data_IF_218795558775
#
_entry.id   IF_218795558775
#
_cell.length_a   1.000
_cell.length_b   1.000
_cell.length_c   1.000
_cell.angle_alpha   90.00
_cell.angle_beta   90.00
_cell.angle_gamma   90.00
#
_symmetry.space_group_name_H-M   'P 1'
#
loop_
_entity.id
_entity.type
_entity.pdbx_description
1 polymer ?
#
# COMPACT_ATOMS: atom_id res chain seq x y z
N UNK A 1 42.78 32.48 49.02
CA UNK A 1 43.62 32.68 47.97
C UNK A 1 42.58 31.60 46.79
N UNK A 2 41.45 31.51 45.73
CA UNK A 2 41.32 32.69 45.01
C UNK A 2 42.22 32.25 43.61
N UNK A 3 41.82 32.25 42.66
CA UNK A 3 41.88 32.04 41.43
C UNK A 3 41.70 31.00 40.67
N UNK A 4 41.50 30.25 39.37
CA UNK A 4 40.82 30.82 38.74
C UNK A 4 40.33 29.67 37.40
N UNK A 5 39.00 29.97 36.90
CA UNK A 5 38.87 29.42 35.22
C UNK A 5 39.61 29.20 34.43
N UNK A 6 39.25 27.77 33.68
CA UNK A 6 39.58 28.20 32.20
C UNK A 6 38.59 26.82 31.30
N UNK A 7 37.49 27.44 30.93
CA UNK A 7 36.58 26.55 30.36
C UNK A 7 36.58 26.57 28.94
N UNK A 8 37.07 26.03 28.31
CA UNK A 8 37.30 25.45 27.01
C UNK A 8 35.91 25.26 25.98
N UNK A 9 35.07 26.15 25.91
CA UNK A 9 33.68 26.13 24.93
C UNK A 9 34.47 25.84 23.50
N UNK A 10 34.05 25.23 22.81
CA UNK A 10 34.39 25.08 21.25
C UNK A 10 32.91 25.83 20.96
N UNK A 11 32.87 27.02 20.97
CA UNK A 11 31.66 27.05 19.68
C UNK A 11 32.15 27.08 18.34
N UNK A 12 31.53 25.68 17.66
CA UNK A 12 31.19 25.31 16.41
C UNK A 12 30.30 26.15 15.64
N UNK A 13 30.51 27.00 15.01
CA UNK A 13 29.63 27.66 14.58
C UNK A 13 28.62 27.53 13.18
N UNK A 14 27.54 27.46 13.79
CA UNK A 14 26.46 26.45 12.80
C UNK A 14 25.67 27.87 12.03
N UNK A 15 26.72 27.97 11.25
CA UNK A 15 25.89 28.94 10.14
C UNK A 15 24.06 28.31 9.80
N UNK A 16 23.99 29.03 9.94
CA UNK A 16 22.13 29.30 9.76
C UNK A 16 22.00 29.38 8.43
N UNK A 17 22.08 28.36 7.01
CA UNK A 17 21.75 28.79 5.67
C UNK A 17 20.37 28.97 5.75
N UNK A 18 20.07 29.75 6.21
CA UNK A 18 18.11 29.85 5.57
C UNK A 18 17.85 30.00 4.55
N UNK A 19 17.85 29.22 3.81
CA UNK A 19 16.84 28.42 2.91
C UNK A 19 15.78 28.84 2.72
N UNK A 20 15.44 30.25 2.93
CA UNK A 20 14.08 30.65 2.64
C UNK A 20 14.12 31.03 1.00
N UNK A 21 14.01 30.11 0.12
CA UNK A 21 13.48 30.49 -1.24
C UNK A 21 12.13 29.58 -1.28
N UNK A 22 11.00 29.70 -1.32
CA UNK A 22 10.14 29.62 -1.87
C UNK A 22 9.61 29.86 -3.11
N UNK A 23 10.23 28.75 -4.03
CA UNK A 23 10.30 28.14 -5.65
C UNK A 23 8.46 29.06 -5.45
N UNK A 24 8.88 29.58 -6.44
CA UNK A 24 7.06 29.91 -6.92
C UNK A 24 6.41 28.86 -7.01
N UNK A 25 5.52 28.43 -7.10
CA UNK A 25 4.83 27.38 -7.71
C UNK A 25 4.73 27.01 -8.68
N UNK A 26 5.60 25.69 -9.79
CA UNK A 26 5.89 25.42 -10.62
C UNK A 26 4.70 24.93 -10.67
N UNK A 27 3.89 25.81 -11.57
CA UNK A 27 2.85 25.58 -12.26
C UNK A 27 3.25 24.83 -13.69
N UNK A 28 3.43 23.41 -13.61
CA UNK A 28 3.75 22.82 -14.89
C UNK A 28 2.29 22.21 -14.95
N UNK A 29 2.11 22.79 -16.45
CA UNK A 29 1.14 22.21 -17.36
C UNK A 29 1.02 20.91 -17.93
N UNK A 30 0.89 19.95 -16.91
CA UNK A 30 1.34 18.11 -17.95
C UNK A 30 -0.05 18.20 -18.82
N UNK A 31 0.01 17.63 -19.98
CA UNK A 31 -0.76 16.83 -21.06
C UNK A 31 -0.42 15.76 -20.93
N UNK A 32 -1.48 14.76 -20.19
CA UNK A 32 -1.19 13.36 -20.37
C UNK A 32 -2.11 12.20 -21.09
N UNK A 33 -1.58 11.11 -21.35
CA UNK A 33 -2.38 10.21 -21.75
C UNK A 33 -2.59 9.20 -20.49
N UNK A 34 -3.29 8.29 -20.52
CA UNK A 34 -3.99 7.45 -20.11
C UNK A 34 -2.66 6.70 -19.47
N UNK A 35 -1.78 6.43 -19.93
CA UNK A 35 -0.63 5.62 -20.06
C UNK A 35 0.45 6.41 -19.29
N UNK A 36 0.66 7.60 -19.57
CA UNK A 36 1.26 8.40 -18.58
C UNK A 36 0.93 8.79 -17.37
N UNK A 37 -0.44 9.03 -17.07
CA UNK A 37 -0.91 9.04 -15.60
C UNK A 37 -0.67 7.92 -14.72
N UNK A 38 -0.49 6.82 -15.31
CA UNK A 38 -0.18 5.68 -14.98
C UNK A 38 1.33 5.67 -14.65
N UNK A 39 2.22 5.84 -15.69
CA UNK A 39 3.78 5.84 -15.37
C UNK A 39 3.99 6.69 -14.54
N UNK A 40 3.23 7.92 -14.46
CA UNK A 40 3.66 9.37 -13.32
C UNK A 40 3.41 8.74 -12.21
N UNK A 41 2.14 7.80 -11.91
CA UNK A 41 1.61 7.33 -10.31
C UNK A 41 2.30 6.20 -9.57
N UNK A 42 2.79 5.38 -10.96
CA UNK A 42 4.03 4.59 -10.45
C UNK A 42 5.25 5.27 -9.55
N UNK A 43 5.62 6.20 -10.51
CA UNK A 43 6.86 7.17 -9.44
C UNK A 43 6.62 7.97 -8.66
N UNK A 44 5.19 8.53 -8.63
CA UNK A 44 4.82 9.45 -7.58
C UNK A 44 3.79 8.84 -6.32
N UNK A 45 3.40 8.23 -6.68
CA UNK A 45 2.33 7.46 -5.60
C UNK A 45 2.69 6.92 -4.03
N UNK A 46 2.11 7.63 -3.10
CA UNK A 46 3.59 6.80 -2.05
C UNK A 46 2.53 5.61 -1.70
N UNK A 47 1.70 5.01 -1.58
CA UNK A 47 1.67 3.36 -1.63
C UNK A 47 2.69 3.11 -2.46
N UNK A 48 2.66 2.85 -3.43
CA UNK A 48 3.99 2.44 -4.67
C UNK A 48 5.16 2.97 -4.16
N UNK A 49 5.49 4.05 -3.60
CA UNK A 49 6.86 4.34 -3.33
C UNK A 49 7.16 3.88 -1.95
N UNK A 50 6.55 4.24 -0.85
CA UNK A 50 6.47 3.28 0.06
C UNK A 50 6.85 1.47 -0.05
N UNK A 51 5.69 0.57 -0.95
CA UNK A 51 6.22 -0.63 -1.54
C UNK A 51 7.65 -0.77 -1.69
N UNK A 52 7.90 0.05 -2.87
CA UNK A 52 9.54 0.04 -3.15
C UNK A 52 10.44 0.07 -1.69
N UNK A 53 10.18 1.42 -1.04
CA UNK A 53 10.57 0.87 0.53
C UNK A 53 10.93 -0.05 1.21
N UNK A 54 9.77 -0.90 1.21
CA UNK A 54 9.49 -2.19 2.05
C UNK A 54 10.40 -3.48 1.55
N UNK A 55 10.83 -3.36 0.07
CA UNK A 55 11.60 -3.98 -0.65
C UNK A 55 12.76 -3.91 -0.19
N UNK A 56 13.67 -2.61 -0.02
CA UNK A 56 14.67 -1.87 0.70
C UNK A 56 14.94 -2.65 1.87
N UNK A 57 13.71 -2.28 3.16
CA UNK A 57 13.81 -3.33 4.19
C UNK A 57 14.03 -4.40 4.17
N UNK A 58 13.09 -5.16 2.93
CA UNK A 58 13.52 -6.61 3.12
C UNK A 58 14.61 -6.85 2.87
N UNK A 59 15.39 -6.25 2.19
CA UNK A 59 16.51 -6.82 1.64
C UNK A 59 17.94 -6.43 2.63
N UNK A 60 17.27 -5.27 3.70
CA UNK A 60 18.53 -5.36 5.09
C UNK A 60 18.06 -6.34 5.95
N UNK A 61 16.61 -7.05 5.98
CA UNK A 61 16.47 -7.82 6.90
C UNK A 61 17.11 -9.61 6.27
N UNK A 62 17.08 -9.86 5.07
CA UNK A 62 18.28 -10.22 4.70
C UNK A 62 19.54 -10.52 4.83
N UNK A 63 19.93 -9.15 4.90
CA UNK A 63 21.37 -8.91 5.35
C UNK A 63 21.78 -8.86 6.65
N UNK A 64 20.51 -8.35 7.64
CA UNK A 64 20.77 -8.92 9.06
C UNK A 64 20.60 -10.32 9.64
N UNK A 65 19.43 -11.21 8.72
CA UNK A 65 19.62 -12.15 8.87
C UNK A 65 20.92 -13.19 8.44
N UNK A 66 21.63 -13.11 7.66
CA UNK A 66 22.94 -12.99 7.11
C UNK A 66 23.73 -13.04 8.25
N UNK A 67 23.89 -11.64 9.23
CA UNK A 67 24.93 -11.39 9.78
C UNK A 67 24.71 -12.04 11.14
N UNK A 68 23.92 -12.56 11.37
CA UNK A 68 23.34 -13.83 12.08
C UNK A 68 24.59 -14.63 12.99
N UNK A 69 25.21 -15.10 11.40
CA UNK A 69 25.71 -16.46 10.90
C UNK A 69 27.53 -15.99 11.34
N UNK A 70 27.20 -14.47 11.20
CA UNK A 70 28.36 -14.32 11.03
C UNK A 70 29.02 -14.32 12.58
N UNK A 71 30.35 -13.54 12.79
CA UNK A 71 30.89 -13.48 14.44
C UNK A 71 30.63 -12.41 14.88
N UNK A 72 29.95 -12.46 16.15
CA UNK A 72 29.63 -11.34 17.09
C UNK A 72 30.18 -11.02 18.43
N UNK A 73 31.06 -10.01 18.03
CA UNK A 73 32.01 -9.35 18.97
C UNK A 73 31.09 -8.66 19.81
N UNK A 74 31.78 -8.93 21.48
CA UNK A 74 31.20 -7.84 21.99
C UNK A 74 31.93 -7.76 23.56
N UNK A 75 31.61 -6.44 23.96
CA UNK A 75 32.56 -6.03 24.95
C UNK A 75 31.67 -5.51 25.87
N UNK A 76 32.61 -6.47 27.43
CA UNK A 76 31.68 -5.79 28.77
C UNK A 76 32.80 -5.67 29.83
N UNK A 77 32.02 -4.77 30.73
CA UNK A 77 32.72 -3.85 31.84
C UNK A 77 32.08 -4.06 32.47
N UNK A 78 32.30 -4.99 33.57
CA UNK A 78 31.69 -4.92 35.16
C UNK A 78 32.33 -4.39 36.19
N UNK A 79 31.66 -4.03 37.33
CA UNK A 79 32.48 -3.48 38.21
C UNK A 79 31.80 -4.08 39.25
N UNK A 80 31.83 -4.10 40.92
CA UNK A 80 31.26 -4.58 41.69
C UNK A 80 32.13 -4.39 43.30
N UNK A 81 31.31 -3.39 44.01
CA UNK A 81 31.49 -3.40 45.33
C UNK A 81 31.03 -4.25 46.23
N UNK A 82 31.85 -5.08 46.66
CA UNK A 82 31.52 -6.22 47.57
C UNK A 82 30.73 -5.45 49.35
N UNK A 83 29.70 -4.72 49.44
CA UNK A 83 29.81 -4.34 50.62
C UNK A 83 30.03 -5.38 51.92
N UNK A 84 29.51 -6.44 51.69
CA UNK A 84 29.72 -7.39 52.52
C UNK A 84 30.70 -8.71 51.42
N UNK A 85 31.55 -9.16 51.77
CA UNK A 85 32.20 -10.16 51.20
C UNK A 85 32.04 -11.05 51.33
N UNK A 86 31.59 -12.14 50.44
CA UNK A 86 30.63 -13.94 50.92
C UNK A 86 31.66 -14.23 51.73
N UNK A 87 31.18 -14.66 52.74
CA UNK A 87 31.66 -16.08 53.70
C UNK A 87 31.23 -17.13 53.03
N UNK A 88 32.28 -18.51 52.68
CA UNK A 88 32.32 -19.64 52.67
C UNK A 88 33.24 -20.52 53.72
N UNK A 89 32.01 -21.31 54.22
CA UNK A 89 31.90 -22.52 55.60
C UNK A 89 33.34 -23.94 54.90
N UNK A 90 34.40 -23.98 55.40
CA UNK A 90 35.05 -24.94 55.16
C UNK A 90 34.94 -25.93 56.09
N UNK A 91 35.08 -27.56 56.09
CA UNK A 91 35.32 -28.16 57.10
C UNK A 91 36.13 -28.06 58.03
N UNK A 92 36.16 -28.28 59.23
CA UNK A 92 37.50 -28.16 59.79
C UNK A 92 38.56 -28.87 60.28
N UNK A 93 38.08 -30.33 59.99
CA UNK A 93 38.88 -31.57 59.29
C UNK A 93 40.46 -31.45 58.58
N UNK A 94 40.00 -29.96 57.57
CA UNK A 94 41.02 -29.57 56.73
C UNK A 94 42.16 -28.64 57.63
N UNK A 95 41.71 -28.12 58.73
CA UNK A 95 42.52 -27.25 59.48
C UNK A 95 42.80 -28.66 61.06
N UNK A 96 43.19 -29.81 61.14
CA UNK A 96 42.54 -30.36 62.51
C UNK A 96 42.22 -29.96 63.55
N UNK A 97 40.30 -29.79 63.06
CA UNK A 97 39.49 -29.65 64.22
C UNK A 97 38.86 -31.00 64.29
N UNK A 98 37.69 -31.40 64.77
CA UNK A 98 36.80 -32.02 65.79
C UNK A 98 35.62 -32.66 64.37
N UNK A 99 35.64 -33.78 63.44
CA UNK A 99 34.56 -33.55 62.60
C UNK A 99 33.27 -33.06 63.13
N UNK A 100 32.73 -32.20 62.04
CA UNK A 100 31.71 -31.47 62.25
C UNK A 100 31.71 -29.78 62.90
N UNK A 101 32.58 -29.70 62.47
CA UNK A 101 33.03 -28.31 62.76
C UNK A 101 33.28 -27.34 61.55
N UNK A 102 32.80 -26.48 61.57
CA UNK A 102 32.90 -25.32 60.35
C UNK A 102 33.83 -24.21 60.33
N UNK A 103 35.00 -23.64 59.54
CA UNK A 103 35.74 -22.60 59.54
C UNK A 103 35.07 -21.23 58.63
N UNK A 104 34.82 -19.93 59.25
CA UNK A 104 34.24 -19.35 58.41
C UNK A 104 35.73 -18.51 57.63
N UNK A 105 35.47 -18.87 56.20
CA UNK A 105 36.13 -18.39 55.35
C UNK A 105 35.79 -17.04 54.39
N UNK A 106 36.95 -15.89 54.79
CA UNK A 106 35.92 -15.08 53.29
C UNK A 106 37.38 -14.92 52.10
N UNK A 107 36.31 -15.75 50.58
CA UNK A 107 37.22 -15.89 49.54
C UNK A 107 36.82 -14.42 48.90
N UNK A 108 38.05 -13.64 48.72
CA UNK A 108 37.59 -12.72 47.69
C UNK A 108 37.93 -10.81 48.24
N UNK A 109 37.72 -9.80 47.12
CA UNK A 109 38.06 -8.69 47.83
C UNK A 109 37.05 -7.89 47.80
N UNK A 110 36.87 -6.89 48.61
CA UNK A 110 35.97 -5.59 48.23
C UNK A 110 35.63 -5.30 46.94
N UNK A 111 36.57 -4.75 45.95
CA UNK A 111 36.46 -3.99 44.86
C UNK A 111 36.73 -5.17 43.70
N UNK A 112 36.05 -5.66 42.69
CA UNK A 112 36.25 -6.52 41.52
C UNK A 112 35.71 -5.79 40.48
N UNK A 113 36.23 -5.89 39.34
CA UNK A 113 36.03 -5.22 37.79
C UNK A 113 36.59 -6.53 37.09
N UNK A 114 35.96 -6.73 36.20
CA UNK A 114 36.26 -7.40 34.83
C UNK A 114 35.71 -6.57 32.99
N UNK A 115 37.19 -6.62 32.92
CA UNK A 115 36.55 -5.79 31.73
C UNK A 115 37.40 -7.02 30.41
N UNK A 116 36.42 -7.55 29.56
CA UNK A 116 36.80 -8.41 29.02
C UNK A 116 35.63 -8.30 26.77
N UNK A 117 36.36 -9.16 26.22
CA UNK A 117 35.26 -8.81 25.07
C UNK A 117 35.17 -10.63 24.55
N UNK A 118 34.42 -10.96 24.13
CA UNK A 118 33.32 -12.24 24.08
C UNK A 118 33.41 -12.44 22.41
N UNK A 119 33.55 -13.13 21.79
CA UNK A 119 33.52 -13.33 20.15
C UNK A 119 32.32 -14.98 19.81
N UNK A 120 31.27 -15.17 19.32
CA UNK A 120 30.41 -15.85 19.20
C UNK A 120 30.01 -15.94 17.95
N UNK A 121 30.78 -17.33 16.85
CA UNK A 121 29.92 -17.81 15.69
C UNK A 121 29.17 -18.87 15.83
N UNK A 122 28.10 -18.58 15.09
CA UNK A 122 27.34 -19.90 14.69
C UNK A 122 28.07 -20.82 13.57
N UNK A 123 28.25 -21.99 13.85
CA UNK A 123 28.99 -23.01 13.26
C UNK A 123 27.87 -23.52 12.21
N UNK A 124 26.71 -24.25 13.29
CA UNK A 124 25.53 -24.72 12.40
C UNK A 124 24.46 -24.43 13.32
N UNK A 125 23.07 -24.40 12.98
CA UNK A 125 21.71 -24.15 13.67
C UNK A 125 20.72 -24.09 12.20
N UNK A 126 20.20 -25.53 12.80
CA UNK A 126 19.17 -25.27 11.67
C UNK A 126 18.16 -25.01 11.88
N UNK A 127 17.16 -23.96 12.57
CA UNK A 127 16.63 -22.62 12.58
C UNK A 127 17.17 -21.38 11.93
N UNK A 128 18.29 -21.14 11.91
CA UNK A 128 18.84 -20.42 11.42
C UNK A 128 19.28 -20.24 9.73
N UNK A 129 19.47 -21.92 9.34
CA UNK A 129 19.43 -21.59 7.91
C UNK A 129 17.88 -21.69 6.96
N UNK A 130 17.28 -22.09 7.94
CA UNK A 130 15.94 -22.18 7.26
C UNK A 130 15.34 -20.60 7.49
N UNK A 131 15.60 -20.23 8.35
CA UNK A 131 15.30 -18.36 8.84
C UNK A 131 16.34 -17.75 7.59
N UNK A 132 17.39 -17.67 7.11
CA UNK A 132 17.95 -17.20 5.73
C UNK A 132 16.65 -17.76 4.65
N UNK A 133 16.56 -18.59 4.35
CA UNK A 133 15.54 -19.08 3.17
C UNK A 133 14.09 -18.11 3.30
N UNK A 134 13.96 -17.76 4.72
CA UNK A 134 11.73 -17.55 4.86
C UNK A 134 12.53 -15.94 4.53
N UNK A 135 13.89 -16.09 4.98
CA UNK A 135 14.00 -14.51 4.88
C UNK A 135 14.09 -13.72 3.15
N UNK A 136 14.24 -14.30 2.22
CA UNK A 136 14.24 -14.30 0.84
C UNK A 136 13.08 -14.12 -0.07
N UNK A 137 12.19 -15.94 0.66
CA UNK A 137 10.94 -15.99 0.20
C UNK A 137 10.22 -14.38 0.81
N UNK A 138 10.37 -13.85 1.78
CA UNK A 138 9.74 -12.22 2.12
C UNK A 138 10.17 -11.08 1.57
N UNK A 139 11.14 -11.04 1.35
CA UNK A 139 11.64 -10.17 -0.31
C UNK A 139 10.96 -10.32 -1.11
N UNK A 140 10.47 -12.01 -1.67
CA UNK A 140 9.82 -12.08 -2.96
C UNK A 140 8.22 -11.23 -2.08
N UNK A 141 8.23 -11.54 -1.30
CA UNK A 141 6.50 -11.36 -0.67
C UNK A 141 6.35 -9.59 -0.97
N UNK A 142 7.42 -8.71 -0.39
CA UNK A 142 7.34 -7.92 -1.08
C UNK A 142 7.46 -7.02 -2.22
N UNK A 143 8.04 -7.87 -3.25
CA UNK A 143 8.18 -7.75 -4.66
C UNK A 143 6.93 -7.61 -4.85
N UNK A 144 6.20 -8.76 -5.05
CA UNK A 144 4.70 -9.27 -4.69
C UNK A 144 3.58 -8.03 -4.44
N UNK A 145 4.03 -7.50 -3.40
CA UNK A 145 3.32 -6.64 -2.94
C UNK A 145 3.13 -5.21 -3.25
N UNK A 146 4.24 -5.01 -4.07
CA UNK A 146 4.49 -3.47 -5.26
C UNK A 146 4.23 -3.48 -6.50
N UNK A 147 4.09 -5.40 -6.86
CA UNK A 147 2.84 -5.56 -7.72
C UNK A 147 1.52 -5.00 -7.75
N UNK A 148 1.18 -5.74 -6.52
CA UNK A 148 -0.42 -5.65 -6.00
C UNK A 148 -0.58 -3.99 -6.25
N UNK A 149 0.41 -3.10 -5.42
CA UNK A 149 0.02 -2.02 -5.20
C UNK A 149 -0.05 -1.17 -6.15
N UNK A 150 0.98 -1.65 -7.33
CA UNK A 150 1.14 -0.69 -9.25
C UNK A 150 -0.31 -0.94 -9.69
N UNK A 151 -1.05 -2.34 -9.65
CA UNK A 151 -2.14 -2.98 -9.94
C UNK A 151 -3.19 -2.00 -9.16
N UNK A 152 -3.44 -1.87 -8.20
CA UNK A 152 -4.75 -1.33 -7.83
C UNK A 152 -4.49 0.07 -7.47
N UNK A 153 -3.24 0.86 -8.19
CA UNK A 153 -3.31 2.50 -8.39
C UNK A 153 -3.63 2.47 -10.29
N UNK A 154 -3.09 1.59 -10.73
CA UNK A 154 -3.24 2.00 -12.03
C UNK A 154 -4.88 1.61 -12.34
N UNK A 155 -6.12 0.95 -11.81
CA UNK A 155 -7.08 0.72 -11.63
C UNK A 155 -7.60 1.50 -11.31
N UNK A 156 -7.38 2.52 -10.50
CA UNK A 156 -8.02 3.66 -9.82
C UNK A 156 -7.41 4.63 -10.83
N UNK A 157 -6.47 5.19 -11.21
CA UNK A 157 -6.33 6.31 -12.04
C UNK A 157 -6.76 6.03 -13.45
N UNK A 158 -6.79 4.63 -13.57
CA UNK A 158 -7.92 4.28 -14.95
C UNK A 158 -9.04 4.89 -14.92
N UNK A 159 -10.04 4.41 -13.77
CA UNK A 159 -11.04 5.08 -13.27
C UNK A 159 -11.29 6.40 -13.59
N UNK A 160 -10.77 6.81 -12.75
CA UNK A 160 -10.83 8.82 -12.40
C UNK A 160 -10.56 9.30 -13.57
N UNK A 161 -9.62 8.57 -14.77
CA UNK A 161 -9.08 9.30 -16.05
C UNK A 161 -10.35 9.42 -16.75
N UNK A 162 -10.97 7.92 -16.57
CA UNK A 162 -12.88 7.70 -17.52
C UNK A 162 -13.87 8.21 -17.05
N UNK A 163 -13.69 8.64 -15.83
CA UNK A 163 -14.46 9.77 -15.26
C UNK A 163 -14.62 11.15 -15.64
N UNK A 164 -13.49 11.79 -15.74
CA UNK A 164 -13.33 13.00 -16.37
C UNK A 164 -13.54 13.08 -18.00
N UNK A 165 -13.16 11.76 -19.03
CA UNK A 165 -13.41 12.15 -20.09
C UNK A 165 -14.84 11.59 -20.46
N UNK A 166 -15.72 11.07 -19.57
CA UNK A 166 -17.35 11.16 -19.61
C UNK A 166 -17.71 12.12 -19.42
N UNK A 167 -17.08 13.00 -17.75
CA UNK A 167 -17.74 14.20 -17.30
C UNK A 167 -17.16 15.79 -18.67
N UNK A 168 -16.32 15.38 -19.45
CA UNK A 168 -16.25 16.16 -20.29
C UNK A 168 -16.95 15.97 -21.57
N UNK A 169 -17.35 14.74 -22.00
CA UNK A 169 -18.31 14.55 -22.89
C UNK A 169 -20.03 14.84 -22.40
N UNK A 170 -20.54 14.90 -21.06
CA UNK A 170 -21.52 15.36 -20.62
C UNK A 170 -21.37 16.48 -20.64
N UNK A 171 -20.60 17.42 -20.61
CA UNK A 171 -20.40 19.08 -20.52
C UNK A 171 -20.84 19.58 -22.01
N UNK A 172 -19.42 18.95 -23.08
CA UNK A 172 -20.40 19.09 -24.53
C UNK A 172 -21.29 18.88 -25.27
N UNK A 173 -22.45 17.99 -24.23
CA UNK A 173 -23.76 17.80 -24.57
C UNK A 173 -24.84 18.83 -24.17
N UNK A 174 -24.18 19.19 -23.04
CA UNK A 174 -25.12 20.18 -22.20
C UNK A 174 -24.70 21.64 -23.15
N UNK A 175 -23.57 21.71 -23.41
CA UNK A 175 -23.48 23.34 -24.51
C UNK A 175 -23.46 23.16 -25.18
N UNK A 176 -23.99 22.13 -26.19
CA UNK A 176 -25.13 22.18 -27.31
C UNK A 176 -26.21 22.23 -27.31
N UNK A 177 -27.07 21.26 -26.06
CA UNK A 177 -28.24 21.54 -25.57
C UNK A 177 -28.86 22.99 -25.47
N UNK A 178 -27.78 24.03 -24.70
CA UNK A 178 -28.05 25.09 -24.07
C UNK A 178 -28.09 26.40 -25.54
N UNK A 179 -27.08 25.64 -26.36
CA UNK A 179 -26.73 26.63 -27.32
C UNK A 179 -28.32 26.47 -28.21
N UNK A 180 -28.32 25.13 -28.25
CA UNK A 180 -29.87 24.74 -28.66
C UNK A 180 -30.75 25.46 -28.39
N UNK A 181 -31.69 25.19 -26.96
CA UNK A 181 -32.16 26.08 -26.46
C UNK A 181 -32.70 27.06 -26.15
N UNK A 182 -30.64 28.10 -26.30
CA UNK A 182 -31.08 29.39 -26.34
C UNK A 182 -31.66 30.15 -27.78
N UNK A 183 -31.32 29.74 -28.80
CA UNK A 183 -31.99 29.44 -29.71
C UNK A 183 -33.22 29.60 -30.14
N UNK A 184 -34.02 28.69 -29.00
CA UNK A 184 -35.26 28.18 -29.10
C UNK A 184 -35.67 29.45 -28.15
N UNK A 185 -35.53 29.57 -27.42
CA UNK A 185 -35.76 30.81 -25.85
C UNK A 185 -35.97 32.08 -27.46
N UNK A 186 -34.75 32.46 -27.66
CA UNK A 186 -35.15 33.92 -28.75
C UNK A 186 -35.62 34.29 -29.28
N UNK A 187 -35.96 32.65 -30.43
CA UNK A 187 -37.13 32.87 -31.32
C UNK A 187 -38.57 32.75 -31.01
N UNK A 188 -38.49 32.16 -29.67
CA UNK A 188 -40.56 31.94 -29.09
C UNK A 188 -40.47 33.52 -28.33
N UNK A 189 -39.31 34.01 -27.81
CA UNK A 189 -39.67 35.58 -27.71
C UNK A 189 -39.85 36.60 -28.81
N UNK A 190 -39.55 36.34 -29.51
CA UNK A 190 -39.84 37.29 -30.72
C UNK A 190 -41.30 36.61 -31.15
N UNK A 191 -41.71 35.53 -31.70
CA UNK A 191 -43.39 35.44 -31.91
C UNK A 191 -44.03 35.97 -30.95
N UNK A 192 -43.49 35.79 -29.19
CA UNK A 192 -44.72 36.43 -28.59
C UNK A 192 -44.71 38.01 -28.40
N UNK A 193 -43.84 38.56 -28.84
CA UNK A 193 -43.83 40.00 -28.86
C UNK A 193 -44.69 40.58 -30.30
N UNK A 194 -44.89 39.78 -31.17
CA UNK A 194 -45.79 39.93 -32.78
C UNK A 194 -47.09 38.89 -32.43
N UNK A 195 -46.97 38.93 -31.40
CA UNK A 195 -48.61 37.56 -30.86
C UNK A 195 -49.01 36.44 -31.19
N UNK A 196 -47.62 36.13 -31.92
CA UNK A 196 -48.36 34.39 -32.39
C UNK A 196 -47.83 33.29 -31.33
N UNK A 197 -47.66 33.39 -30.59
CA UNK A 197 -47.31 32.03 -29.30
C UNK A 197 -47.89 33.00 -27.88
N UNK A 198 -48.11 32.42 -27.01
CA UNK A 198 -48.64 32.51 -25.63
C UNK A 198 -47.18 33.12 -24.90
N UNK A 199 -47.35 33.48 -23.65
CA UNK A 199 -46.21 33.97 -23.26
C UNK A 199 -45.82 32.89 -21.98
N UNK A 200 -46.79 31.63 -21.91
CA UNK A 200 -46.18 29.90 -20.92
C UNK A 200 -45.21 29.44 -22.08
N UNK A 201 -45.64 29.73 -22.97
CA UNK A 201 -44.67 28.93 -24.15
C UNK A 201 -43.02 30.01 -23.93
N UNK A 202 -42.89 30.73 -23.53
CA UNK A 202 -41.93 31.84 -23.49
C UNK A 202 -41.33 31.46 -22.47
N UNK A 203 -41.90 31.29 -21.17
CA UNK A 203 -42.08 30.78 -19.69
C UNK A 203 -41.34 29.34 -19.47
N UNK A 204 -41.75 28.58 -19.93
CA UNK A 204 -41.28 27.11 -20.40
C UNK A 204 -40.01 26.69 -20.76
N UNK A 205 -39.82 27.40 -21.82
CA UNK A 205 -38.45 27.29 -22.53
C UNK A 205 -37.56 28.17 -21.46
N UNK A 206 -37.65 29.41 -20.79
CA UNK A 206 -36.61 29.84 -19.92
C UNK A 206 -36.34 29.16 -18.61
N UNK A 207 -37.48 28.19 -17.90
CA UNK A 207 -37.53 26.99 -16.76
C UNK A 207 -36.30 26.44 -17.58
N UNK A 208 -36.93 25.61 -18.88
CA UNK A 208 -35.55 24.36 -19.06
C UNK A 208 -34.44 25.12 -19.19
N UNK A 209 -34.13 26.40 -19.61
CA UNK A 209 -32.75 26.91 -20.08
C UNK A 209 -31.85 27.49 -18.43
N UNK A 210 -32.74 27.80 -17.81
CA UNK A 210 -31.96 27.96 -16.34
C UNK A 210 -31.69 27.00 -15.49
N UNK A 211 -32.49 25.76 -15.55
CA UNK A 211 -32.28 24.22 -15.01
C UNK A 211 -30.60 23.83 -15.92
N UNK A 212 -30.81 24.19 -17.10
CA UNK A 212 -29.40 23.44 -17.90
C UNK A 212 -28.47 24.51 -17.71
N UNK A 213 -28.72 25.51 -17.51
CA UNK A 213 -27.39 26.28 -17.29
C UNK A 213 -26.42 26.14 -15.65
N UNK A 214 -27.67 25.52 -14.76
CA UNK A 214 -27.72 25.61 -13.62
C UNK A 214 -26.64 23.67 -13.35
N UNK A 215 -27.31 22.69 -14.21
CA UNK A 215 -26.75 21.98 -14.79
C UNK A 215 -25.02 21.81 -15.01
N UNK A 216 -25.03 22.51 -15.83
CA UNK A 216 -23.66 22.68 -16.91
C UNK A 216 -22.31 23.27 -15.78
N UNK A 217 -23.23 24.57 -14.60
CA UNK A 217 -22.11 25.09 -13.59
C UNK A 217 -22.01 23.90 -12.89
N UNK A 218 -22.71 23.05 -12.57
CA UNK A 218 -22.51 21.78 -11.58
C UNK A 218 -21.45 21.06 -12.14
N UNK A 219 -21.65 20.44 -13.43
CA UNK A 219 -20.71 19.68 -14.28
C UNK A 219 -19.40 20.38 -13.99
N UNK A 220 -19.32 21.48 -14.43
CA UNK A 220 -18.22 22.20 -14.22
C UNK A 220 -17.17 22.10 -12.96
N UNK A 221 -18.20 22.22 -11.85
CA UNK A 221 -17.41 22.60 -10.56
C UNK A 221 -17.45 20.13 -10.13
N UNK A 222 -18.29 19.58 -10.42
CA UNK A 222 -17.61 18.09 -10.66
C UNK A 222 -16.45 17.87 -11.10
N UNK A 223 -16.66 18.41 -12.84
CA UNK A 223 -15.51 18.11 -13.47
C UNK A 223 -13.80 18.70 -12.57
N UNK A 224 -13.90 19.71 -12.07
CA UNK A 224 -12.70 20.35 -11.23
C UNK A 224 -12.62 19.47 -10.66
N UNK A 225 -13.41 18.87 -9.62
CA UNK A 225 -13.49 17.55 -8.35
C UNK A 225 -12.92 16.50 -8.77
N UNK A 226 -12.93 16.07 -10.28
CA UNK A 226 -12.76 15.07 -10.62
C UNK A 226 -11.35 14.83 -10.92
N UNK A 227 -10.83 16.18 -11.76
CA UNK A 227 -9.37 16.40 -12.03
C UNK A 227 -8.98 16.27 -10.75
N UNK A 228 -9.32 17.06 -9.45
CA UNK A 228 -8.25 16.54 -8.24
C UNK A 228 -8.40 15.14 -7.54
N UNK A 229 -9.07 14.42 -7.85
CA UNK A 229 -9.73 12.97 -7.47
C UNK A 229 -8.18 12.66 -8.23
N UNK A 230 -7.98 12.99 -9.78
CA UNK A 230 -7.27 11.94 -10.69
C UNK A 230 -5.59 12.59 -10.42
N UNK A 231 -5.27 13.56 -9.86
CA UNK A 231 -4.30 13.62 -9.49
C UNK A 231 -3.71 13.29 -8.14
N UNK A 232 -4.92 12.95 -6.94
CA UNK A 232 -4.42 12.46 -6.25
C UNK A 232 -4.19 10.71 -6.06
N UNK A 233 -5.07 10.40 -6.81
CA UNK A 233 -4.66 8.66 -7.13
C UNK A 233 -3.44 8.58 -7.77
N UNK A 234 -2.78 9.63 -8.83
CA UNK A 234 -1.52 9.73 -9.00
C UNK A 234 -0.57 10.19 -7.93
N UNK A 235 -0.82 10.33 -6.86
CA UNK A 235 0.07 11.53 -6.29
C UNK A 235 0.72 12.56 -6.64
N UNK A 236 0.18 13.48 -7.63
CA UNK A 236 0.70 14.76 -8.24
C UNK A 236 -0.08 15.65 -7.49
N UNK A 237 1.04 16.68 -6.87
CA UNK A 237 0.19 17.90 -6.01
C UNK A 237 -0.95 18.70 -6.85
N UNK A 238 -1.80 18.86 -5.83
CA UNK A 238 -3.10 19.36 -6.60
C UNK A 238 -3.35 20.66 -7.13
N UNK A 239 -2.33 21.45 -6.96
CA UNK A 239 -1.75 22.78 -7.78
C UNK A 239 -1.50 22.83 -8.92
N UNK A 240 -0.74 21.70 -9.21
CA UNK A 240 -0.17 21.46 -10.69
C UNK A 240 -1.99 21.72 -11.66
N UNK A 241 -1.41 22.16 -13.08
CA UNK A 241 -2.22 21.67 -14.13
C UNK A 241 -2.44 20.87 -14.91
N UNK A 242 -3.15 20.15 -15.25
CA UNK A 242 -3.34 18.77 -16.06
C UNK A 242 -4.43 19.00 -17.30
N UNK A 243 -4.30 18.95 -18.23
CA UNK A 243 -5.46 18.18 -19.16
C UNK A 243 -5.15 17.19 -20.06
N UNK A 244 -5.88 16.22 -20.65
CA UNK A 244 -6.10 14.87 -20.71
C UNK A 244 -6.09 14.83 -22.54
N UNK A 245 -5.03 13.97 -22.99
CA UNK A 245 -5.00 13.47 -24.63
C UNK A 245 -5.77 12.80 -25.61
N UNK A 246 -6.60 12.13 -24.43
CA UNK A 246 -7.60 10.87 -25.01
C UNK A 246 -8.95 11.15 -25.09
N UNK A 247 -9.47 11.24 -25.98
CA UNK A 247 -10.72 11.40 -26.23
C UNK A 247 -11.26 10.11 -26.26
N UNK A 248 -12.67 10.38 -25.76
CA UNK A 248 -13.72 8.75 -25.34
C UNK A 248 -13.60 7.83 -26.77
N UNK A 249 -13.41 8.63 -27.59
CA UNK A 249 -14.10 7.58 -29.15
C UNK A 249 -12.78 7.03 -29.22
N UNK A 250 -11.51 6.95 -28.43
CA UNK A 250 -10.46 6.26 -28.65
C UNK A 250 -10.54 4.92 -28.54
N UNK A 251 -11.67 4.60 -27.40
CA UNK A 251 -11.60 3.52 -26.13
C UNK A 251 -12.32 2.47 -26.92
N UNK A 252 -12.01 1.34 -27.37
CA UNK A 252 -12.35 0.32 -27.94
C UNK A 252 -13.31 -0.70 -26.64
N UNK A 253 -14.86 -0.53 -26.67
CA UNK A 253 -15.60 -1.28 -25.76
C UNK A 253 -15.64 -2.60 -26.70
N UNK A 254 -15.26 -3.74 -26.61
CA UNK A 254 -15.41 -4.82 -27.60
C UNK A 254 -16.61 -5.59 -27.35
N UNK A 255 -17.66 -5.74 -28.09
CA UNK A 255 -19.20 -6.54 -27.52
C UNK A 255 -18.95 -7.89 -27.02
N UNK A 256 -18.07 -8.45 -26.99
CA UNK A 256 -17.29 -9.88 -27.15
C UNK A 256 -16.57 -10.21 -25.85
N UNK A 257 -17.97 -10.25 -24.69
CA UNK A 257 -17.06 -10.86 -23.79
C UNK A 257 -16.17 -12.43 -23.82
N UNK A 258 -15.75 -12.46 -24.02
CA UNK A 258 -14.36 -14.08 -24.31
C UNK A 258 -15.18 -14.48 -22.66
N UNK A 259 -16.28 -15.61 -23.46
CA UNK A 259 -17.06 -16.07 -22.17
C UNK A 259 -16.15 -17.96 -22.27
N UNK A 260 -15.21 -17.55 -22.80
CA UNK A 260 -14.35 -18.88 -22.32
C UNK A 260 -14.06 -18.69 -20.69
N UNK A 261 -14.76 -20.18 -19.88
CA UNK A 261 -14.31 -20.46 -19.23
C UNK A 261 -12.86 -20.43 -18.96
N UNK A 262 -11.90 -20.38 -18.94
CA UNK A 262 -10.46 -20.31 -18.50
C UNK A 262 -10.66 -20.32 -16.72
N UNK A 263 -10.74 -21.51 -16.40
CA UNK A 263 -11.14 -22.08 -14.60
C UNK A 263 -9.76 -21.71 -14.33
N UNK A 264 -8.52 -21.31 -14.83
CA UNK A 264 -7.28 -21.30 -14.81
C UNK A 264 -7.14 -19.83 -14.60
N UNK A 265 -7.29 -18.72 -14.64
CA UNK A 265 -7.42 -17.54 -14.95
C UNK A 265 -6.69 -16.66 -13.75
N UNK A 266 -7.38 -17.54 -12.09
CA UNK A 266 -6.69 -17.81 -11.21
C UNK A 266 -5.09 -17.33 -10.47
N UNK A 267 -4.75 -18.39 -11.37
CA UNK A 267 -2.85 -18.40 -11.91
C UNK A 267 -2.51 -17.15 -11.93
N UNK A 268 -3.30 -16.13 -12.84
CA UNK A 268 -2.59 -14.63 -13.24
C UNK A 268 -2.62 -13.31 -12.04
N UNK A 269 -3.25 -14.17 -10.96
CA UNK A 269 -4.18 -13.05 -9.85
C UNK A 269 -2.33 -12.96 -9.06
N UNK A 270 -2.58 -11.66 -8.78
CA UNK A 270 -1.48 -11.28 -7.80
C UNK A 270 -1.61 -11.62 -6.41
N UNK A 271 -2.81 -11.59 -6.38
CA UNK A 271 -3.73 -11.80 -4.70
C UNK A 271 -3.65 -13.78 -4.63
N UNK A 272 -3.61 -14.40 -5.58
CA UNK A 272 -3.42 -15.64 -5.48
C UNK A 272 -2.02 -16.28 -5.41
N UNK A 273 -0.80 -15.54 -6.09
CA UNK A 273 0.26 -15.73 -5.61
C UNK A 273 1.06 -15.24 -4.75
N UNK A 274 0.49 -14.29 -4.06
CA UNK A 274 0.79 -13.58 -2.66
C UNK A 274 0.40 -14.22 -1.51
N UNK A 275 -1.02 -14.96 -1.42
CA UNK A 275 -0.92 -16.28 -0.51
C UNK A 275 -0.49 -17.40 -0.78
N UNK A 276 -0.01 -18.18 -1.81
CA UNK A 276 1.20 -18.95 -2.08
C UNK A 276 2.47 -18.38 -1.18
N UNK A 277 2.97 -17.56 -1.64
CA UNK A 277 4.27 -16.80 -1.07
C UNK A 277 3.78 -16.88 0.47
N UNK A 278 2.85 -16.92 0.69
CA UNK A 278 2.36 -17.07 2.54
C UNK A 278 2.57 -18.19 3.07
N UNK A 279 1.50 -19.25 2.18
CA UNK A 279 1.92 -20.80 2.69
C UNK A 279 2.99 -21.07 2.75
N UNK A 280 3.92 -20.35 1.62
CA UNK A 280 5.61 -20.94 1.49
C UNK A 280 6.14 -20.42 2.90
N UNK A 281 5.99 -19.03 3.02
CA UNK A 281 6.66 -18.48 4.56
C UNK A 281 6.50 -19.43 5.78
N UNK A 282 4.95 -20.07 5.94
CA UNK A 282 4.00 -20.61 7.00
C UNK A 282 4.94 -22.24 6.91
N UNK A 283 5.57 -22.93 5.78
CA UNK A 283 6.17 -24.17 5.33
C UNK A 283 7.38 -23.84 6.12
N UNK A 284 8.11 -22.85 5.85
CA UNK A 284 9.42 -22.10 6.19
C UNK A 284 8.91 -22.54 7.77
N UNK A 285 8.37 -21.82 8.16
CA UNK A 285 8.12 -21.49 9.65
C UNK A 285 8.01 -22.43 10.48
N UNK A 286 7.01 -23.76 9.91
CA UNK A 286 7.47 -25.56 10.33
C UNK A 286 8.46 -25.73 10.17
N UNK A 287 8.89 -25.74 9.29
CA UNK A 287 10.62 -26.26 8.77
C UNK A 287 11.36 -25.79 9.89
N UNK A 288 11.57 -24.37 10.30
CA UNK A 288 12.29 -24.01 11.68
C UNK A 288 11.81 -24.58 12.70
N UNK A 289 10.64 -24.52 13.40
CA UNK A 289 10.22 -25.25 14.76
C UNK A 289 10.73 -26.52 14.50
N UNK A 290 10.48 -27.49 13.68
CA UNK A 290 11.25 -28.72 13.58
C UNK A 290 12.76 -29.10 13.18
N UNK A 291 13.76 -27.63 12.84
CA UNK A 291 15.34 -27.76 12.36
C UNK A 291 15.41 -27.40 14.72
N UNK A 292 14.82 -27.05 15.38
CA UNK A 292 14.90 -26.77 16.76
C UNK A 292 15.26 -28.13 17.81
N UNK A 293 15.06 -29.21 17.07
CA UNK A 293 15.30 -30.63 17.47
C UNK A 293 16.71 -30.51 16.96
N UNK A 294 17.16 -30.17 15.92
CA UNK A 294 18.55 -30.52 15.49
C UNK A 294 19.70 -29.97 16.45
N UNK A 295 20.48 -30.11 16.46
CA UNK A 295 21.99 -29.47 17.45
C UNK A 295 22.17 -28.48 16.98
N UNK A 296 22.81 -27.59 18.19
CA UNK A 296 23.57 -26.24 17.33
C UNK A 296 24.65 -26.68 17.78
N UNK A 297 25.61 -26.14 17.24
CA UNK A 297 27.56 -25.78 16.96
C UNK A 297 27.75 -24.69 17.00
N UNK A 298 28.34 -24.17 18.01
CA UNK A 298 28.97 -22.51 17.92
C UNK A 298 30.75 -22.17 18.32
N UNK A 299 31.18 -21.65 17.70
CA UNK A 299 32.62 -21.15 17.93
C UNK A 299 32.70 -19.69 19.25
N UNK A 300 33.45 -20.34 20.31
CA UNK A 300 33.09 -19.09 21.23
C UNK A 300 34.71 -18.87 21.91
N UNK A 301 34.99 -17.20 21.73
CA UNK A 301 36.34 -17.11 21.84
C UNK A 301 35.73 -16.06 23.53
N UNK A 302 36.92 -15.56 24.20
CA UNK A 302 36.79 -14.66 25.01
C UNK A 302 38.02 -14.44 25.72
N UNK A 303 38.13 -13.19 25.75
CA UNK A 303 39.66 -12.36 26.50
C UNK A 303 38.96 -12.02 27.84
N UNK A 304 39.16 -11.67 29.03
CA UNK A 304 38.86 -11.22 29.88
C UNK A 304 39.91 -10.59 31.31
N UNK A 305 40.16 -9.78 31.30
CA UNK A 305 40.52 -8.99 32.24
C UNK A 305 40.49 -8.56 33.68
N UNK A 306 40.55 -9.66 34.54
CA UNK A 306 40.12 -9.15 36.31
C UNK A 306 40.99 -8.60 36.79
N UNK A 307 40.45 -7.78 37.45
CA UNK A 307 41.21 -6.88 38.56
C UNK A 307 40.21 -6.51 40.00
N UNK A 308 41.36 -6.92 41.03
CA UNK A 308 40.61 -7.56 42.31
C UNK A 308 41.66 -6.85 43.09
N UNK A 309 41.19 -5.89 44.38
CA UNK A 309 41.81 -5.15 45.15
C UNK A 309 40.91 -4.61 46.06
N UNK A 310 41.17 -4.50 47.55
CA UNK A 310 40.35 -4.52 48.85
C UNK A 310 40.64 -2.63 48.49
N UNK A 311 41.54 -1.85 48.00
CA UNK A 311 41.50 -0.81 47.96
C UNK A 311 41.15 -0.25 46.66
N UNK A 312 40.20 0.82 46.32
CA UNK A 312 39.78 1.21 44.97
C UNK A 312 40.55 1.87 43.94
N UNK A 313 41.81 2.81 44.92
CA UNK A 313 43.06 3.40 44.31
C UNK A 313 43.89 2.31 43.65
N UNK A 314 44.26 1.15 43.57
CA UNK A 314 44.88 0.52 43.68
C UNK A 314 44.15 -1.14 42.67
N UNK A 315 43.23 -0.49 42.43
CA UNK A 315 41.79 -1.58 41.78
C UNK A 315 42.58 -2.01 40.39
N UNK A 316 43.33 -1.16 39.79
CA UNK A 316 43.55 -1.53 38.21
C UNK A 316 45.08 -1.92 38.19
N UNK A 317 45.60 -1.71 39.38
CA UNK A 317 47.29 -2.19 39.50
C UNK A 317 47.82 -3.33 39.29
N UNK A 318 46.73 -4.52 39.13
CA UNK A 318 47.07 -5.54 39.32
C UNK A 318 45.79 -6.12 38.26
N UNK A 319 46.51 -7.20 36.79
CA UNK A 319 45.72 -7.68 35.99
C UNK A 319 45.74 -9.25 36.27
N UNK A 320 44.57 -9.77 36.01
CA UNK A 320 44.11 -11.83 36.14
C UNK A 320 44.12 -11.69 34.53
N UNK A 321 44.51 -11.69 33.32
CA UNK A 321 44.01 -11.67 32.58
C UNK A 321 43.44 -13.84 32.20
N UNK A 322 42.51 -13.78 31.44
CA UNK A 322 41.98 -15.01 31.13
C UNK A 322 41.66 -15.02 29.63
N UNK A 323 41.97 -16.12 28.64
CA UNK A 323 41.14 -16.03 27.39
C UNK A 323 41.29 -18.12 26.78
N UNK A 324 40.08 -17.79 26.37
CA UNK A 324 40.28 -19.43 25.99
C UNK A 324 39.39 -18.92 24.32
N UNK A 325 39.58 -20.27 23.69
CA UNK A 325 38.86 -20.67 22.50
C UNK A 325 37.89 -21.70 21.95
N UNK A 326 37.17 -22.12 21.98
CA UNK A 326 36.42 -23.10 22.55
C UNK A 326 34.88 -23.20 21.37
N UNK A 327 34.71 -25.01 21.17
CA UNK A 327 33.61 -24.98 20.77
C UNK A 327 32.52 -25.02 21.37
N UNK A 328 30.90 -25.19 21.30
CA UNK A 328 29.97 -25.40 22.10
C UNK A 328 28.57 -26.07 21.45
N UNK A 329 28.46 -27.15 21.67
CA UNK A 329 27.56 -28.26 21.14
C UNK A 329 26.20 -28.36 21.73
N UNK A 330 25.45 -27.86 21.72
CA UNK A 330 24.22 -27.70 22.69
C UNK A 330 23.13 -28.73 21.79
N UNK A 331 22.67 -30.03 22.36
CA UNK A 331 21.93 -30.76 21.98
C UNK A 331 20.74 -30.75 22.85
N UNK A 332 19.44 -30.85 22.11
CA UNK A 332 18.43 -30.63 22.67
C UNK A 332 17.89 -31.93 23.16
N UNK A 333 17.97 -32.52 24.11
CA UNK A 333 17.04 -34.01 24.32
C UNK A 333 15.54 -33.55 25.10
N UNK A 334 15.27 -33.04 26.08
CA UNK A 334 13.75 -33.32 26.39
C UNK A 334 13.30 -31.46 27.03
N UNK A 335 12.24 -31.15 26.50
CA UNK A 335 12.08 -29.77 26.81
C UNK A 335 10.48 -29.67 27.22
N UNK A 336 10.37 -30.59 28.08
CA UNK A 336 8.63 -30.69 28.13
C UNK A 336 7.44 -30.81 27.18
N UNK A 337 7.68 -31.34 26.08
CA UNK A 337 6.92 -31.52 25.17
C UNK A 337 6.61 -29.91 24.43
N UNK A 338 7.26 -28.73 25.11
CA UNK A 338 6.56 -27.37 24.24
C UNK A 338 7.12 -27.43 22.56
N UNK A 339 8.34 -28.14 22.15
CA UNK A 339 8.73 -28.00 21.01
C UNK A 339 7.39 -28.57 20.12
N UNK A 340 6.94 -29.80 20.70
CA UNK A 340 6.26 -30.71 19.93
C UNK A 340 5.02 -30.68 19.36
N UNK A 341 4.62 -29.45 20.59
CA UNK A 341 3.06 -28.28 20.29
C UNK A 341 3.23 -27.35 19.75
N UNK A 342 4.71 -27.05 19.71
CA UNK A 342 5.18 -25.43 18.54
C UNK A 342 4.92 -25.94 16.72
N UNK A 343 5.57 -27.35 16.57
CA UNK A 343 5.63 -28.12 15.68
C UNK A 343 3.92 -28.40 14.97
N UNK A 344 3.30 -28.93 16.02
CA UNK A 344 1.72 -28.87 15.85
C UNK A 344 1.37 -27.67 15.21
N UNK A 345 1.33 -27.06 16.23
CA UNK A 345 0.79 -25.52 15.97
C UNK A 345 1.12 -24.79 14.44
N UNK A 346 2.10 -25.02 14.05
CA UNK A 346 2.93 -24.52 12.56
C UNK A 346 2.45 -25.11 11.67
N UNK A 347 2.13 -26.55 12.43
CA UNK A 347 1.56 -27.11 11.23
C UNK A 347 0.38 -27.11 10.89
N UNK A 348 -0.92 -26.77 11.83
CA UNK A 348 -2.25 -26.04 12.03
C UNK A 348 -2.33 -24.98 11.03
N UNK A 349 -1.18 -23.86 11.25
CA UNK A 349 -1.43 -22.71 11.16
C UNK A 349 -0.79 -22.98 9.06
N UNK A 350 -0.51 -23.90 8.75
CA UNK A 350 -0.44 -24.18 7.27
C UNK A 350 -1.62 -24.88 6.88
N UNK A 351 -2.00 -25.85 7.32
CA UNK A 351 -3.37 -26.29 6.94
C UNK A 351 -4.62 -25.01 6.63
N UNK A 352 -4.75 -24.08 7.89
CA UNK A 352 -5.23 -23.14 7.92
C UNK A 352 -5.33 -22.29 6.57
N UNK A 353 -3.76 -21.75 6.54
CA UNK A 353 -3.53 -20.97 5.61
C UNK A 353 -3.79 -21.69 3.80
N UNK A 354 -3.91 -23.18 3.95
CA UNK A 354 -4.25 -23.90 2.39
C UNK A 354 -5.86 -23.47 2.58
N UNK A 355 -6.59 -23.74 3.58
CA UNK A 355 -7.76 -23.69 3.28
C UNK A 355 -8.28 -22.21 3.09
N UNK A 356 -7.42 -20.67 3.32
CA UNK A 356 -8.01 -19.85 3.26
C UNK A 356 -7.96 -19.24 1.63
N UNK A 357 -6.69 -20.67 0.93
CA UNK A 357 -6.22 -19.97 -0.24
C UNK A 357 -7.05 -21.05 -1.40
N UNK A 358 -8.05 -22.14 -0.81
CA UNK A 358 -8.96 -22.34 -1.62
C UNK A 358 -10.36 -21.60 -1.35
N UNK A 359 -10.52 -21.17 -0.08
CA UNK A 359 -11.63 -20.10 -0.06
C UNK A 359 -11.28 -18.48 -0.76
N UNK A 360 -10.27 -18.10 -1.11
CA UNK A 360 -9.41 -17.04 -2.18
C UNK A 360 -9.96 -17.40 -3.05
N UNK A 361 -9.27 -18.53 -3.90
CA UNK A 361 -10.00 -19.06 -4.91
C UNK A 361 -11.07 -19.41 -5.61
N UNK A 362 -11.73 -19.40 -4.57
CA UNK A 362 -12.96 -19.37 -4.80
C UNK A 362 -13.91 -18.07 -5.08
N UNK A 363 -13.47 -17.00 -4.27
CA UNK A 363 -13.70 -15.74 -4.03
C UNK A 363 -13.13 -14.87 -5.08
N UNK A 364 -11.91 -15.16 -5.80
CA UNK A 364 -11.68 -14.40 -7.39
C UNK A 364 -12.46 -15.40 -8.51
N UNK A 365 -12.96 -16.60 -8.44
CA UNK A 365 -13.78 -16.83 -9.37
C UNK A 365 -15.17 -16.43 -9.22
N UNK A 366 -15.37 -16.12 -8.10
CA UNK A 366 -16.75 -15.48 -7.59
C UNK A 366 -16.83 -13.87 -8.16
N UNK A 367 -15.41 -13.14 -7.95
CA UNK A 367 -15.01 -11.59 -8.60
C UNK A 367 -15.14 -11.55 -10.26
N UNK A 368 -14.37 -12.86 -10.57
CA UNK A 368 -14.31 -12.64 -12.36
C UNK A 368 -15.81 -12.77 -12.96
N UNK A 369 -16.65 -13.83 -12.37
CA UNK A 369 -18.19 -14.12 -12.84
C UNK A 369 -18.97 -12.72 -12.69
N UNK A 370 -18.89 -12.27 -11.54
CA UNK A 370 -19.60 -10.72 -10.67
C UNK A 370 -19.11 -9.81 -11.91
N UNK A 371 -17.83 -9.74 -12.18
CA UNK A 371 -17.38 -8.47 -13.14
C UNK A 371 -17.46 -8.56 -15.00
N UNK A 372 -18.29 -9.93 -15.24
CA UNK A 372 -18.39 -10.41 -16.46
C UNK A 372 -19.44 -10.10 -16.56
N UNK A 373 -20.49 -10.58 -15.35
CA UNK A 373 -21.90 -10.50 -15.83
C UNK A 373 -22.32 -8.47 -15.86
N UNK A 374 -21.62 -8.09 -15.06
CA UNK A 374 -21.37 -6.57 -15.27
C UNK A 374 -21.00 -5.88 -15.95
N UNK A 375 -20.44 -6.45 -17.33
CA UNK A 375 -19.29 -5.81 -18.02
C UNK A 375 -20.62 -6.11 -19.36
N UNK A 376 -21.37 -7.49 -19.38
CA UNK A 376 -22.10 -8.24 -20.65
C UNK A 376 -23.30 -7.02 -20.32
N UNK A 377 -23.79 -6.86 -19.13
CA UNK A 377 -24.78 -5.65 -18.96
C UNK A 377 -24.80 -4.83 -19.33
N UNK A 378 -23.63 -4.11 -19.09
CA UNK A 378 -23.04 -2.56 -18.65
C UNK A 378 -23.20 -2.24 -20.45
N UNK A 379 -23.02 -3.32 -20.84
CA UNK A 379 -22.01 -3.04 -22.49
C UNK A 379 -23.97 -2.98 -23.26
N UNK A 380 -24.51 -4.22 -23.29
CA UNK A 380 -26.16 -4.42 -23.24
C UNK A 380 -27.10 -2.85 -22.88
N UNK A 381 -26.61 -2.83 -21.23
CA UNK A 381 -27.40 -1.14 -20.90
C UNK A 381 -27.04 -0.28 -21.78
N UNK A 382 -25.84 0.23 -22.11
CA UNK A 382 -25.11 1.32 -22.90
C UNK A 382 -26.11 1.35 -24.71
N UNK A 383 -25.75 -0.04 -25.02
CA UNK A 383 -26.59 -0.11 -26.33
C UNK A 383 -27.95 0.00 -26.56
N UNK A 384 -28.55 -0.30 -25.31
CA UNK A 384 -30.32 0.21 -25.04
C UNK A 384 -30.56 1.64 -24.95
N UNK A 385 -29.52 2.29 -24.28
CA UNK A 385 -29.27 3.62 -23.78
C UNK A 385 -28.92 3.97 -25.14
N UNK A 386 -28.33 4.35 -25.71
CA UNK A 386 -28.12 4.61 -27.44
C UNK A 386 -29.05 4.65 -28.65
N UNK A 387 -29.74 3.64 -28.37
CA UNK A 387 -31.05 3.46 -29.18
C UNK A 387 -32.20 4.75 -28.42
N UNK A 388 -32.07 4.59 -27.25
CA UNK A 388 -33.20 5.51 -26.39
C UNK A 388 -32.79 6.61 -26.88
N UNK A 389 -31.52 7.62 -26.90
CA UNK A 389 -31.13 8.15 -27.07
C UNK A 389 -31.31 8.76 -28.55
N UNK A 390 -31.22 8.38 -29.59
CA UNK A 390 -31.47 8.35 -31.30
C UNK A 390 -32.74 8.73 -31.46
N UNK A 391 -33.50 7.74 -30.74
CA UNK A 391 -35.09 7.96 -30.39
C UNK A 391 -36.06 9.20 -30.25
N UNK A 392 -35.37 9.25 -29.04
CA UNK A 392 -35.26 10.84 -28.36
C UNK A 392 -35.23 11.68 -29.08
N UNK A 393 -33.73 11.71 -29.90
CA UNK A 393 -33.57 13.19 -31.16
C UNK A 393 -34.47 13.30 -31.66
N UNK A 394 -35.33 11.95 -32.52
CA UNK A 394 -36.04 11.84 -33.61
C UNK A 394 -37.28 12.44 -32.91
N UNK A 395 -38.01 12.11 -31.82
CA UNK A 395 -39.10 12.58 -31.47
C UNK A 395 -39.07 14.16 -31.15
N UNK A 396 -37.69 14.67 -31.05
CA UNK A 396 -37.84 15.96 -30.39
C UNK A 396 -37.86 16.68 -32.07
N UNK A 397 -37.05 15.71 -32.93
CA UNK A 397 -37.27 16.72 -34.32
C UNK A 397 -38.32 17.06 -34.71
N UNK A 398 -39.45 15.29 -35.07
CA UNK A 398 -40.67 15.59 -35.04
C UNK A 398 -41.23 16.75 -34.41
N UNK A 399 -41.54 16.53 -33.19
CA UNK A 399 -42.14 17.88 -32.68
C UNK A 399 -41.80 18.95 -32.78
N UNK A 400 -40.67 19.29 -32.93
CA UNK A 400 -40.40 20.51 -33.21
C UNK A 400 -40.72 21.14 -34.55
N UNK A 401 -40.65 20.06 -35.62
CA UNK A 401 -41.57 20.24 -37.31
C UNK A 401 -42.94 20.55 -36.83
N UNK A 402 -43.54 19.82 -36.42
CA UNK A 402 -45.39 20.25 -36.12
C UNK A 402 -45.52 21.51 -35.76
N UNK A 403 -44.62 21.60 -34.55
CA UNK A 403 -45.16 23.44 -33.30
C UNK A 403 -44.73 23.89 -34.30
N UNK A 404 -43.79 23.85 -35.34
CA UNK A 404 -43.43 25.32 -36.37
C UNK A 404 -44.02 25.08 -37.40
N UNK A 405 -45.46 24.24 -38.10
CA UNK A 405 -46.14 23.84 -37.99
C UNK A 405 -47.61 24.31 -38.07
N UNK A 406 -47.48 24.62 -36.83
CA UNK A 406 -48.82 25.02 -35.79
C UNK A 406 -49.68 23.43 -35.65
N UNK A 407 -49.11 22.27 -36.06
CA UNK A 407 -50.12 21.47 -35.42
C UNK A 407 -49.81 20.51 -34.42
N UNK A 408 -48.55 21.25 -33.91
CA UNK A 408 -48.40 20.54 -32.53
C UNK A 408 -48.39 21.65 -31.48
N UNK A 409 -48.01 21.49 -30.53
CA UNK A 409 -47.87 22.41 -28.88
C UNK A 409 -46.38 22.58 -28.61
N UNK A 410 -46.74 23.60 -27.75
CA UNK A 410 -45.30 23.83 -27.16
C UNK A 410 -44.74 22.70 -26.15
N UNK A 411 -46.14 22.47 -25.21
CA UNK A 411 -45.64 21.24 -24.46
C UNK A 411 -45.34 20.20 -24.79
N UNK A 412 -45.85 19.65 -26.49
CA UNK A 412 -44.84 18.50 -27.04
C UNK A 412 -43.82 18.56 -27.08
N UNK A 413 -43.10 19.81 -27.89
CA UNK A 413 -42.05 20.10 -27.52
C UNK A 413 -40.94 20.05 -26.34
N UNK A 414 -41.78 21.20 -25.17
CA UNK A 414 -41.06 20.64 -24.10
C UNK A 414 -40.49 19.28 -23.85
N UNK A 415 -41.63 18.50 -23.68
CA UNK A 415 -41.70 17.31 -23.34
C UNK A 415 -40.78 16.37 -23.83
N UNK A 416 -40.53 16.28 -25.37
CA UNK A 416 -39.43 15.68 -26.30
C UNK A 416 -38.10 15.89 -25.66
N UNK A 417 -37.85 17.14 -25.13
CA UNK A 417 -36.58 17.87 -25.11
C UNK A 417 -36.20 17.27 -23.60
N UNK A 418 -36.98 17.08 -22.84
CA UNK A 418 -37.21 16.47 -21.27
C UNK A 418 -36.35 15.20 -21.73
N UNK A 419 -37.34 14.63 -22.74
CA UNK A 419 -37.34 13.47 -22.88
C UNK A 419 -35.67 12.73 -23.23
N UNK A 420 -35.20 14.04 -24.19
CA UNK A 420 -33.91 13.66 -24.95
C UNK A 420 -32.70 14.41 -23.73
N UNK A 421 -33.07 15.45 -22.80
CA UNK A 421 -31.91 15.39 -21.90
C UNK A 421 -32.11 14.23 -20.86
N UNK A 422 -32.79 13.06 -20.52
CA UNK A 422 -32.62 12.37 -19.35
C UNK A 422 -32.19 10.93 -20.33
N UNK A 423 -32.82 11.10 -21.42
CA UNK A 423 -32.01 9.72 -22.43
C UNK A 423 -30.42 10.20 -22.30
N UNK A 424 -29.90 11.40 -22.69
CA UNK A 424 -28.74 11.99 -22.75
C UNK A 424 -27.96 11.97 -21.26
N UNK A 425 -28.11 11.93 -20.08
CA UNK A 425 -27.89 11.59 -19.08
C UNK A 425 -28.13 10.03 -18.87
N UNK A 426 -28.55 9.07 -19.11
CA UNK A 426 -28.69 7.84 -19.02
C UNK A 426 -27.55 7.27 -19.56
N UNK A 427 -27.47 7.90 -21.18
CA UNK A 427 -26.02 7.77 -22.11
C UNK A 427 -25.06 8.00 -21.87
N UNK A 428 -25.02 8.71 -21.16
CA UNK A 428 -23.42 9.28 -20.56
C UNK A 428 -22.89 8.29 -19.40
N UNK A 429 -24.22 8.05 -18.22
CA UNK A 429 -24.08 7.05 -16.82
C UNK A 429 -23.95 5.65 -17.42
N UNK A 430 -24.34 5.45 -18.58
CA UNK A 430 -24.47 3.70 -19.23
C UNK A 430 -22.82 3.46 -19.70
N UNK A 431 -22.70 4.94 -20.44
CA UNK A 431 -20.86 4.91 -20.64
C UNK A 431 -19.73 4.89 -20.01
N UNK A 432 -19.81 5.58 -18.87
CA UNK A 432 -18.77 4.90 -17.64
C UNK A 432 -19.35 3.96 -17.06
N UNK A 433 -20.60 2.98 -16.93
CA UNK A 433 -20.45 1.70 -16.35
C UNK A 433 -20.29 0.66 -16.87
N UNK A 434 -19.84 1.06 -18.28
CA UNK A 434 -19.61 0.03 -19.50
C UNK A 434 -17.89 0.31 -19.52
N UNK A 435 -17.15 1.58 -18.99
CA UNK A 435 -15.97 1.57 -18.99
C UNK A 435 -15.31 1.13 -17.87
N UNK A 436 -16.23 1.25 -16.63
CA UNK A 436 -15.65 0.67 -14.81
C UNK A 436 -15.77 -0.63 -15.26
N UNK A 437 -16.77 -1.45 -15.88
CA UNK A 437 -17.39 -2.86 -15.40
C UNK A 437 -15.99 -3.30 -16.54
N UNK A 438 -15.60 -2.76 -17.81
CA UNK A 438 -14.61 -3.18 -18.32
C UNK A 438 -12.98 -3.65 -17.88
N UNK A 439 -12.52 -2.45 -16.76
CA UNK A 439 -11.22 -2.03 -16.32
C UNK A 439 -11.89 -3.22 -15.12
N UNK A 440 -12.59 -3.28 -14.13
CA UNK A 440 -13.09 -4.29 -13.26
C UNK A 440 -13.21 -5.68 -13.79
N UNK A 441 -13.32 -6.28 -15.42
CA UNK A 441 -13.13 -6.81 -15.69
C UNK A 441 -12.03 -7.64 -16.18
N UNK A 442 -11.05 -6.57 -16.33
CA UNK A 442 -9.75 -7.10 -16.89
C UNK A 442 -8.85 -7.12 -15.44
N UNK A 443 -9.38 -6.59 -14.81
CA UNK A 443 -8.76 -6.16 -12.81
C UNK A 443 -8.91 -8.20 -12.77
N UNK A 444 -10.15 -8.37 -12.46
CA UNK A 444 -10.73 -9.69 -12.24
C UNK A 444 -9.74 -10.91 -12.79
N UNK A 445 -9.55 -11.02 -14.24
CA UNK A 445 -9.07 -11.89 -14.69
C UNK A 445 -7.60 -11.66 -14.66
N UNK A 446 -7.21 -10.86 -14.28
CA UNK A 446 -5.43 -10.62 -14.21
C UNK A 446 -4.61 -10.07 -15.51
N UNK A 447 -5.52 -9.07 -16.24
CA UNK A 447 -4.85 -8.89 -17.56
C UNK A 447 -4.43 -7.54 -17.56
N UNK A 448 -4.34 -6.72 -15.97
CA UNK A 448 -3.54 -5.62 -15.75
C UNK A 448 -2.13 -6.21 -14.80
N UNK A 449 -1.31 -6.06 -14.82
CA UNK A 449 -0.13 -5.77 -14.80
C UNK A 449 0.78 -4.87 -14.11
#
# INVERSE_FOLDING_TARGET
MKYLLFTATVLCAIAFKSYAQEAPPNNQTYSFSIQDCINYAYEHQDSVVNAGLDIKSAEYKVKETRGIGLPQISGSATFQDYLKIPTTLLPGEVFGQPAGTFIPVKFGVKYQSSIGATADQILFDGSYLVGLKASRTYKELSLKNLTRNKIQISVAVTKAYYQILVSNEQLRLTDANLKQLKQQFDETTAQNKQGTVEKIDVDRIAVQYNNLVTTRENTIRSLALNYQVLKFQMGMPIENSLSLKDKLEDIKLDDTADLAADTSFYHNRIEYSLSETGIALKKLDLKRQQSQYLPTLKANASYTSSYQNNSFGNLYKMNFPSSYVGLTLNIPIFNGWQRLNQVRQSKIAVLKSQNDLENSKNGLKLEANKANVAYVNGIQSLNNQKRNRELAEEVLRVSKIKYQQGVGSSLEVTQAQTSLDDANDKYIQGLYDALISKVDLDKAYGRIK
#
